data_IF_978047528996
#
_entry.id   IF_978047528996
#
_cell.length_a   1.000
_cell.length_b   1.000
_cell.length_c   1.000
_cell.angle_alpha   90.00
_cell.angle_beta   90.00
_cell.angle_gamma   90.00
#
_symmetry.space_group_name_H-M   'P 1'
#
loop_
_entity.id
_entity.type
_entity.pdbx_description
1 polymer ?
#
# COMPACT_ATOMS: atom_id res chain seq x y z
N UNK A 1 59.64 -23.14 0.59
CA UNK A 1 59.16 -22.36 1.83
C UNK A 1 58.11 -22.05 2.49
N UNK A 2 58.28 -22.47 3.96
CA UNK A 2 57.11 -22.60 4.52
C UNK A 2 56.47 -21.47 5.34
N UNK A 3 55.36 -21.20 5.19
CA UNK A 3 55.27 -19.41 5.94
C UNK A 3 53.79 -19.62 6.59
N UNK A 4 53.85 -20.17 8.10
CA UNK A 4 53.13 -19.57 9.60
C UNK A 4 51.63 -19.35 9.34
N UNK A 5 50.46 -19.92 9.60
CA UNK A 5 49.25 -19.43 9.88
C UNK A 5 48.85 -19.13 11.88
N UNK A 6 49.21 -17.64 11.91
CA UNK A 6 49.08 -17.28 13.05
C UNK A 6 47.32 -16.88 13.82
N UNK A 7 47.34 -18.42 15.15
CA UNK A 7 45.50 -18.30 15.65
C UNK A 7 45.61 -17.25 16.40
N UNK A 8 44.61 -16.23 16.24
CA UNK A 8 43.92 -15.52 17.30
C UNK A 8 42.98 -15.98 17.69
N UNK A 9 42.83 -16.23 18.81
CA UNK A 9 41.70 -16.55 20.15
C UNK A 9 41.73 -15.09 20.28
N UNK A 10 40.41 -14.88 20.29
CA UNK A 10 39.95 -13.45 20.78
C UNK A 10 38.40 -14.07 21.52
N UNK A 11 38.44 -14.38 23.06
CA UNK A 11 37.38 -14.63 23.60
C UNK A 11 36.91 -13.12 23.67
N UNK A 12 35.23 -13.20 23.82
CA UNK A 12 34.81 -11.96 23.86
C UNK A 12 33.01 -12.75 24.18
N UNK A 13 33.42 -13.10 25.92
CA UNK A 13 32.05 -13.33 26.10
C UNK A 13 30.89 -12.32 25.61
N UNK A 14 30.12 -11.91 24.72
CA UNK A 14 29.25 -11.45 24.92
C UNK A 14 27.88 -12.01 24.70
N UNK A 15 26.75 -12.07 25.84
CA UNK A 15 25.65 -13.16 25.94
C UNK A 15 24.91 -12.71 24.99
N UNK A 16 24.70 -13.69 24.18
CA UNK A 16 23.72 -13.32 22.81
C UNK A 16 22.28 -13.87 23.29
N UNK A 17 21.94 -12.74 23.91
CA UNK A 17 20.52 -12.90 24.03
C UNK A 17 19.69 -12.99 22.62
N UNK A 18 19.22 -14.24 22.45
CA UNK A 18 18.90 -14.80 21.24
C UNK A 18 17.34 -14.38 21.33
N UNK A 19 16.78 -13.16 21.23
CA UNK A 19 15.18 -12.57 21.07
C UNK A 19 15.14 -13.15 19.23
N UNK A 20 14.40 -14.36 19.40
CA UNK A 20 14.26 -14.94 18.14
C UNK A 20 12.81 -13.80 17.93
N UNK A 21 13.31 -12.89 16.98
CA UNK A 21 12.13 -11.87 16.61
C UNK A 21 11.70 -12.61 15.18
N UNK A 22 10.58 -12.91 15.75
CA UNK A 22 9.31 -13.46 14.86
C UNK A 22 9.56 -12.28 13.83
N UNK A 23 9.99 -12.92 12.50
CA UNK A 23 9.77 -12.23 11.08
C UNK A 23 7.84 -12.34 11.16
N UNK A 24 7.63 -10.61 11.43
CA UNK A 24 6.59 -10.53 10.83
C UNK A 24 6.31 -10.54 9.22
N UNK A 25 5.57 -12.29 9.27
CA UNK A 25 5.22 -11.82 7.71
C UNK A 25 4.55 -10.96 7.15
N UNK A 26 4.82 -10.38 6.02
CA UNK A 26 4.28 -9.59 5.79
C UNK A 26 2.75 -9.95 5.11
N UNK A 27 2.13 -9.66 6.04
CA UNK A 27 0.75 -9.53 5.29
C UNK A 27 0.55 -8.27 3.96
N UNK A 28 0.01 -8.95 2.95
CA UNK A 28 -0.07 -8.57 2.01
C UNK A 28 -1.43 -7.88 2.29
N UNK A 29 -1.62 -6.57 2.81
CA UNK A 29 -2.58 -6.12 3.24
C UNK A 29 -3.58 -5.44 1.80
N UNK A 30 -3.68 -6.03 0.74
CA UNK A 30 -4.60 -5.40 -0.32
C UNK A 30 -5.73 -5.43 0.55
N UNK A 31 -5.75 -3.50 -0.09
CA UNK A 31 -7.26 -3.48 0.35
C UNK A 31 -8.30 -3.40 -0.05
N UNK A 32 -8.92 -4.28 0.92
CA UNK A 32 -10.52 -4.33 0.79
C UNK A 32 -11.50 -3.45 -0.21
N UNK A 33 -12.44 -3.64 -0.84
CA UNK A 33 -13.35 -3.05 -1.16
C UNK A 33 -14.02 -2.56 -0.07
N UNK A 34 -14.59 -1.17 0.39
CA UNK A 34 -14.83 -0.91 1.25
C UNK A 34 -16.34 -0.04 0.54
N UNK A 35 -17.89 0.02 0.75
CA UNK A 35 -18.96 0.65 0.43
C UNK A 35 -18.53 2.17 1.01
N UNK A 36 -18.54 3.05 0.02
CA UNK A 36 -18.37 4.29 0.03
C UNK A 36 -20.02 5.19 1.26
N UNK A 37 -19.50 5.78 1.94
CA UNK A 37 -20.73 6.25 2.28
C UNK A 37 -21.41 7.27 1.48
N UNK A 38 -22.14 6.91 1.53
CA UNK A 38 -23.00 8.12 0.05
C UNK A 38 -22.39 8.72 -0.86
N UNK A 39 -22.67 8.55 -2.10
CA UNK A 39 -21.85 9.73 -3.02
C UNK A 39 -22.70 11.02 -3.48
N UNK A 40 -23.66 10.91 -2.34
CA UNK A 40 -24.20 12.11 -2.38
C UNK A 40 -23.77 13.65 -1.87
N UNK A 41 -22.81 13.34 -0.84
CA UNK A 41 -22.16 14.71 -0.01
C UNK A 41 -21.29 14.90 -1.35
N UNK A 42 -21.21 16.44 -1.46
CA UNK A 42 -19.90 16.73 -2.48
C UNK A 42 -18.82 16.96 -2.23
N UNK A 43 -18.52 17.42 -0.74
CA UNK A 43 -17.20 17.60 -0.50
C UNK A 43 -16.84 15.98 0.24
N UNK A 44 -17.15 14.67 0.27
CA UNK A 44 -16.92 14.09 0.38
C UNK A 44 -15.32 13.58 -0.60
N UNK A 45 -14.54 12.63 0.55
CA UNK A 45 -13.33 12.18 0.14
C UNK A 45 -13.17 11.02 -0.20
N UNK A 46 -13.22 10.40 -1.60
CA UNK A 46 -13.84 8.94 -1.94
C UNK A 46 -12.17 8.68 -1.67
N UNK A 47 -11.46 7.30 -1.15
CA UNK A 47 -10.27 7.04 -0.93
C UNK A 47 -10.16 5.59 -1.86
N UNK A 48 -9.01 5.14 -1.90
CA UNK A 48 -8.40 4.05 -2.93
C UNK A 48 -10.02 2.78 -2.52
N UNK A 49 -10.01 2.10 -1.18
CA UNK A 49 -11.02 1.22 -1.44
C UNK A 49 -12.54 1.39 -1.60
N UNK A 50 -13.00 2.84 -1.41
CA UNK A 50 -14.37 3.30 -1.99
C UNK A 50 -14.50 3.09 -3.28
N UNK A 51 -13.34 3.72 -3.76
CA UNK A 51 -13.25 4.21 -5.35
C UNK A 51 -13.21 2.17 -6.06
N UNK A 52 -12.76 1.14 -5.58
CA UNK A 52 -12.60 0.10 -5.95
C UNK A 52 -13.71 -0.63 -5.95
N UNK A 53 -14.69 -0.50 -5.06
CA UNK A 53 -16.24 -1.02 -5.14
C UNK A 53 -16.83 0.16 -6.03
N UNK A 54 -16.83 1.37 -6.51
CA UNK A 54 -17.23 1.67 -7.45
C UNK A 54 -17.40 1.37 -8.54
N UNK A 55 -15.95 0.86 -8.86
CA UNK A 55 -15.52 0.33 -10.07
C UNK A 55 -15.45 -1.01 -10.39
N UNK A 56 -16.80 -2.03 -9.61
CA UNK A 56 -17.44 -2.97 -9.18
C UNK A 56 -16.14 -4.23 -8.85
N UNK A 57 -15.84 -3.90 -7.54
CA UNK A 57 -15.12 -4.92 -6.64
C UNK A 57 -13.70 -4.67 -7.46
N UNK A 58 -13.03 -4.11 -8.12
CA UNK A 58 -11.46 -4.26 -8.77
C UNK A 58 -10.67 -4.35 -7.83
N UNK A 59 -9.98 -5.02 -7.80
CA UNK A 59 -8.65 -5.11 -7.18
C UNK A 59 -8.06 -4.28 -7.43
N UNK A 60 -7.25 -4.12 -5.90
CA UNK A 60 -6.05 -2.82 -5.81
C UNK A 60 -5.00 -2.46 -6.53
N UNK A 61 -4.66 -3.56 -7.26
CA UNK A 61 -3.08 -3.30 -8.16
C UNK A 61 -4.37 -3.37 -9.64
N UNK A 62 -4.78 -3.67 -9.95
CA UNK A 62 -5.70 -3.31 -10.93
C UNK A 62 -6.04 -2.24 -11.58
N UNK A 63 -6.50 -1.38 -10.20
CA UNK A 63 -7.20 -0.17 -10.15
C UNK A 63 -5.30 0.86 -10.42
N UNK A 64 -4.52 -0.07 -9.50
CA UNK A 64 -3.34 0.77 -9.72
C UNK A 64 -2.65 0.97 -11.15
N UNK A 65 -2.54 -0.26 -11.85
CA UNK A 65 -3.04 -0.48 -13.53
C UNK A 65 -3.25 0.76 -13.92
N UNK A 66 -4.52 0.72 -13.65
CA UNK A 66 -5.42 1.79 -14.72
C UNK A 66 -5.03 3.20 -14.61
N UNK A 67 -4.41 3.20 -13.30
CA UNK A 67 -4.07 4.65 -13.08
C UNK A 67 -2.97 4.89 -13.75
N UNK A 68 -2.25 4.26 -13.52
CA UNK A 68 -0.67 4.52 -14.29
C UNK A 68 -1.17 4.66 -15.73
N UNK A 69 -2.27 4.11 -16.63
CA UNK A 69 -2.39 4.28 -18.28
C UNK A 69 -3.58 4.95 -18.41
N UNK A 70 -3.65 6.19 -16.97
CA UNK A 70 -4.90 7.73 -17.44
C UNK A 70 -5.89 6.79 -17.56
N UNK A 71 -6.17 5.48 -17.44
CA UNK A 71 -8.17 5.21 -17.37
C UNK A 71 -8.89 5.49 -16.06
N UNK A 72 -8.18 6.30 -15.69
CA UNK A 72 -8.64 6.77 -13.47
C UNK A 72 -8.46 8.01 -13.80
N UNK A 73 -8.91 8.88 -13.15
CA UNK A 73 -8.66 10.50 -13.11
C UNK A 73 -7.50 10.19 -12.01
N UNK A 74 -6.48 11.46 -11.85
CA UNK A 74 -5.46 11.93 -10.92
C UNK A 74 -6.15 11.82 -9.83
N UNK A 75 -5.46 11.39 -8.73
CA UNK A 75 -6.10 12.07 -7.14
C UNK A 75 -6.06 13.45 -6.88
N UNK A 76 -6.95 13.98 -6.31
CA UNK A 76 -6.68 15.46 -5.78
C UNK A 76 -5.45 15.85 -4.89
N UNK A 77 -5.36 15.34 -4.09
CA UNK A 77 -4.40 15.28 -3.08
C UNK A 77 -3.88 13.85 -2.05
N UNK A 78 -3.13 14.52 -1.50
CA UNK A 78 -2.85 13.02 -0.71
C UNK A 78 -3.09 13.28 1.32
N UNK A 79 -3.64 12.87 2.02
CA UNK A 79 -3.91 12.81 3.54
C UNK A 79 -4.37 12.02 4.00
N UNK A 80 -3.48 11.25 4.67
CA UNK A 80 -2.06 10.31 4.74
C UNK A 80 -2.19 9.15 3.92
N UNK A 81 -3.40 8.87 2.86
CA UNK A 81 -3.25 8.13 1.61
C UNK A 81 -3.80 9.20 0.30
N UNK A 82 -3.82 8.71 -0.64
CA UNK A 82 -4.42 9.56 -2.10
C UNK A 82 -5.95 9.30 -2.11
N UNK A 83 -6.29 10.54 -2.38
CA UNK A 83 -8.04 10.74 -2.13
C UNK A 83 -8.45 11.46 -3.33
N UNK A 84 -9.78 11.26 -3.82
CA UNK A 84 -10.48 11.62 -4.89
C UNK A 84 -11.61 12.36 -4.56
N UNK A 85 -12.00 14.13 -5.13
CA UNK A 85 -12.98 14.33 -4.35
C UNK A 85 -14.54 13.53 -5.39
N UNK A 86 -15.63 13.38 -4.33
CA UNK A 86 -16.67 12.63 -5.12
C UNK A 86 -17.49 13.49 -6.55
N UNK A 87 -17.25 14.90 -6.42
CA UNK A 87 -17.20 15.61 -7.82
C UNK A 87 -16.82 14.79 -8.83
N UNK A 88 -15.63 14.79 -9.30
CA UNK A 88 -14.88 14.08 -10.37
C UNK A 88 -15.06 12.65 -10.38
N UNK A 89 -15.18 11.73 -9.16
CA UNK A 89 -15.28 10.51 -9.27
C UNK A 89 -17.11 10.32 -9.87
N UNK A 90 -17.58 11.54 -9.32
CA UNK A 90 -19.14 10.94 -10.05
C UNK A 90 -19.27 11.55 -11.70
N UNK A 91 -18.34 12.88 -12.13
CA UNK A 91 -17.71 13.23 -13.41
C UNK A 91 -17.25 12.14 -14.25
N UNK A 92 -16.64 11.01 -13.83
CA UNK A 92 -16.03 9.91 -14.29
C UNK A 92 -17.16 8.79 -14.41
N UNK A 93 -17.82 8.93 -13.55
CA UNK A 93 -19.14 7.58 -13.61
C UNK A 93 -19.77 7.78 -14.37
N UNK A 94 -20.42 9.30 -15.02
CA UNK A 94 -21.35 9.47 -15.87
C UNK A 94 -20.80 9.34 -17.29
N UNK A 95 -19.53 9.79 -17.66
CA UNK A 95 -18.64 9.43 -19.00
C UNK A 95 -18.84 7.99 -19.04
N UNK A 96 -19.03 7.40 -18.68
CA UNK A 96 -18.65 5.73 -18.78
C UNK A 96 -19.91 4.78 -19.28
#
# INVERSE_FOLDING_TARGET
MTVTFSKSTATSASVAVATTSKLKKRVNGHQKPKTPPSLDIPDARIRVAHFLMLLGELSASAFYARLRIGRVPKPCGYDPRPYWRAEIVREFLQIK
#
